data_IF_624232266775
#
_entry.id   IF_624232266775
#
_cell.length_a   1.000
_cell.length_b   1.000
_cell.length_c   1.000
_cell.angle_alpha   90.00
_cell.angle_beta   90.00
_cell.angle_gamma   90.00
#
_symmetry.space_group_name_H-M   'P 1'
#
loop_
_entity.id
_entity.type
_entity.pdbx_description
1 polymer ?
#
# COMPACT_ATOMS: atom_id res chain seq x y z
N UNK A 1 26.77 32.10 64.29
CA UNK A 1 27.57 32.81 63.74
C UNK A 1 28.18 32.70 62.42
N UNK A 2 27.55 33.54 61.45
CA UNK A 2 27.61 35.35 61.15
C UNK A 2 26.66 35.71 59.89
N UNK A 3 26.08 36.68 60.20
CA UNK A 3 25.95 38.15 58.91
C UNK A 3 25.52 37.64 57.38
N UNK A 4 24.10 37.87 57.14
CA UNK A 4 23.89 39.18 56.54
C UNK A 4 24.89 39.97 55.64
N UNK A 5 24.66 40.40 54.78
CA UNK A 5 24.16 41.88 54.36
C UNK A 5 23.35 41.47 52.23
N UNK A 6 22.25 41.92 52.66
CA UNK A 6 21.33 42.41 51.25
C UNK A 6 22.25 43.69 50.07
N UNK A 7 22.23 43.48 48.50
CA UNK A 7 21.81 45.02 47.92
C UNK A 7 21.56 44.52 46.47
N UNK A 8 21.09 43.87 45.71
CA UNK A 8 19.88 44.66 44.62
C UNK A 8 20.02 46.05 44.17
N UNK A 9 19.55 46.38 43.10
CA UNK A 9 19.37 46.77 42.17
C UNK A 9 20.48 46.28 41.17
N UNK A 10 19.66 46.83 39.72
CA UNK A 10 19.17 47.00 38.84
C UNK A 10 19.05 46.74 37.23
N UNK A 11 17.65 46.37 36.87
CA UNK A 11 17.57 45.82 35.54
C UNK A 11 18.23 46.60 34.45
N UNK A 12 18.30 45.45 33.40
CA UNK A 12 18.83 45.75 31.71
C UNK A 12 17.14 44.81 31.50
N UNK A 13 16.76 45.34 30.73
CA UNK A 13 16.15 45.02 29.87
C UNK A 13 16.77 44.72 28.14
N UNK A 14 16.71 43.25 27.68
CA UNK A 14 17.11 42.84 26.74
C UNK A 14 15.85 42.14 25.91
N UNK A 15 15.39 42.82 25.04
CA UNK A 15 14.11 42.27 24.19
C UNK A 15 14.78 41.60 23.37
N UNK A 16 14.93 39.77 23.82
CA UNK A 16 14.99 39.26 22.56
C UNK A 16 13.44 38.93 21.55
N UNK A 17 13.81 38.79 20.65
CA UNK A 17 12.33 39.03 19.83
C UNK A 17 12.68 37.61 19.57
N UNK A 18 11.68 36.77 19.94
CA UNK A 18 11.04 35.41 19.28
C UNK A 18 10.76 35.23 17.98
N UNK A 19 11.49 35.13 17.17
CA UNK A 19 10.81 34.44 15.77
C UNK A 19 9.85 33.59 15.77
N UNK A 20 8.66 33.69 15.58
CA UNK A 20 7.57 33.00 15.73
C UNK A 20 7.72 32.26 14.02
N UNK A 21 8.64 31.12 13.95
CA UNK A 21 8.35 30.24 12.63
C UNK A 21 7.03 29.86 12.30
N UNK A 22 6.33 30.58 11.36
CA UNK A 22 5.00 30.04 10.68
C UNK A 22 5.38 28.89 10.24
N UNK A 23 5.09 27.82 10.66
CA UNK A 23 4.95 26.70 10.50
C UNK A 23 3.72 26.55 9.65
N UNK A 24 3.70 26.49 7.93
CA UNK A 24 3.23 26.56 7.23
C UNK A 24 2.91 24.72 7.32
N UNK A 25 1.68 24.07 7.96
CA UNK A 25 1.22 23.31 7.73
C UNK A 25 0.73 23.02 6.17
N UNK A 26 1.74 22.72 5.50
CA UNK A 26 0.92 21.86 4.48
C UNK A 26 0.43 20.67 4.77
N UNK A 27 -0.88 20.11 4.71
CA UNK A 27 -1.76 19.39 5.00
C UNK A 27 -1.36 17.90 4.06
N UNK A 28 -0.26 17.77 4.52
CA UNK A 28 -0.48 16.43 3.16
C UNK A 28 -1.51 15.14 4.06
N UNK A 29 -2.71 15.52 3.51
CA UNK A 29 -3.94 14.70 3.44
C UNK A 29 -3.16 13.51 3.01
N UNK A 30 -2.36 12.72 3.74
CA UNK A 30 -2.09 11.35 3.88
C UNK A 30 -3.49 10.31 3.78
N UNK A 31 -3.79 10.42 2.54
CA UNK A 31 -5.43 9.21 2.25
C UNK A 31 -5.29 8.26 3.11
N UNK A 32 -5.37 7.99 3.93
CA UNK A 32 -5.75 6.39 4.95
C UNK A 32 -7.10 5.93 4.05
N UNK A 33 -6.90 5.17 3.20
CA UNK A 33 -7.76 4.46 2.23
C UNK A 33 -8.01 3.53 2.96
N UNK A 34 -9.32 4.18 4.21
CA UNK A 34 -10.13 2.88 4.57
C UNK A 34 -10.44 1.44 3.61
N UNK A 35 -10.75 0.54 3.88
CA UNK A 35 -11.30 -0.44 2.67
C UNK A 35 -11.98 0.36 1.62
N UNK A 36 -11.71 0.65 0.43
CA UNK A 36 -12.68 0.82 -0.39
C UNK A 36 -13.89 1.36 0.05
N UNK A 37 -14.63 2.40 0.00
CA UNK A 37 -16.34 2.42 -0.08
C UNK A 37 -16.21 2.45 -1.25
N UNK A 38 -16.10 0.74 -1.59
CA UNK A 38 -16.78 0.37 -3.04
C UNK A 38 -18.60 0.51 -2.50
N UNK A 39 -19.09 1.66 -2.96
CA UNK A 39 -20.64 2.02 -3.05
C UNK A 39 -21.60 0.42 -3.37
N UNK A 40 -21.01 -0.75 -2.75
CA UNK A 40 -21.94 -1.91 -3.30
C UNK A 40 -22.91 -1.64 -2.76
N UNK A 41 -23.59 -0.88 -2.18
CA UNK A 41 -24.69 -0.78 -1.94
C UNK A 41 -25.80 -0.66 -3.23
N UNK A 42 -24.98 -0.53 -4.11
CA UNK A 42 -26.35 -0.97 -5.68
C UNK A 42 -25.85 -2.37 -6.38
N UNK A 43 -24.74 -2.75 -5.88
CA UNK A 43 -24.38 -3.92 -7.41
C UNK A 43 -24.37 -5.34 -6.59
N UNK A 44 -24.48 -5.39 -5.96
CA UNK A 44 -25.31 -7.33 -5.92
C UNK A 44 -26.08 -7.25 -5.17
N UNK A 45 -27.78 -7.11 -5.87
CA UNK A 45 -28.71 -7.69 -5.11
C UNK A 45 -28.79 -9.03 -4.19
N UNK A 46 -28.94 -8.99 -2.86
CA UNK A 46 -29.08 -10.45 -2.53
C UNK A 46 -29.96 -11.47 -3.10
N UNK A 47 -28.90 -11.73 -3.84
CA UNK A 47 -29.20 -13.29 -4.74
C UNK A 47 -28.57 -13.33 -5.62
N UNK A 48 -27.83 -12.57 -6.15
CA UNK A 48 -26.94 -12.91 -7.30
C UNK A 48 -25.52 -13.42 -6.97
N UNK A 49 -24.88 -13.83 -7.95
CA UNK A 49 -22.72 -13.96 -7.81
C UNK A 49 -22.61 -12.88 -8.43
N UNK A 50 -21.52 -11.99 -7.86
CA UNK A 50 -20.64 -11.19 -8.39
C UNK A 50 -19.33 -11.81 -9.00
N UNK A 51 -18.99 -11.09 -9.96
CA UNK A 51 -17.80 -11.45 -10.45
C UNK A 51 -17.15 -10.75 -9.53
N UNK A 52 -15.89 -12.03 -9.47
CA UNK A 52 -14.31 -11.76 -8.42
C UNK A 52 -13.81 -10.79 -9.14
N UNK A 53 -13.97 -10.38 -10.35
CA UNK A 53 -12.93 -9.16 -10.66
C UNK A 53 -13.45 -7.82 -10.20
N UNK A 54 -14.72 -7.99 -9.57
CA UNK A 54 -15.12 -6.32 -8.67
C UNK A 54 -14.75 -5.81 -7.80
N UNK A 55 -13.89 -7.03 -7.11
CA UNK A 55 -12.89 -6.28 -6.17
C UNK A 55 -11.53 -5.38 -7.15
N UNK A 56 -11.24 -5.56 -7.79
CA UNK A 56 -10.64 -4.62 -9.05
C UNK A 56 -10.75 -3.49 -9.82
N UNK A 57 -12.03 -3.33 -9.81
CA UNK A 57 -12.74 -2.29 -10.59
C UNK A 57 -13.00 -2.50 -12.13
N UNK A 58 -12.81 -4.28 -12.46
CA UNK A 58 -12.65 -4.45 -13.89
C UNK A 58 -13.52 -4.84 -14.17
N UNK A 59 -14.43 -5.09 -13.52
CA UNK A 59 -15.73 -6.63 -14.23
C UNK A 59 -16.94 -5.87 -13.02
N UNK A 60 -18.01 -5.55 -13.32
CA UNK A 60 -19.32 -5.44 -12.43
C UNK A 60 -20.67 -6.27 -13.09
N UNK A 61 -20.30 -7.69 -13.88
CA UNK A 61 -21.11 -8.47 -14.67
C UNK A 61 -22.01 -9.39 -12.93
N UNK A 62 -22.98 -9.55 -12.84
CA UNK A 62 -23.48 -10.62 -11.96
C UNK A 62 -24.07 -11.43 -12.58
N UNK A 63 -23.86 -12.59 -11.90
CA UNK A 63 -24.98 -14.28 -12.43
C UNK A 63 -25.98 -14.29 -11.11
N UNK A 64 -27.12 -15.24 -12.00
CA UNK A 64 -28.11 -15.57 -10.97
C UNK A 64 -27.24 -17.05 -10.29
N UNK A 65 -27.66 -17.31 -8.90
CA UNK A 65 -27.84 -18.04 -8.16
C UNK A 65 -27.42 -19.58 -9.09
N UNK A 66 -28.18 -19.74 -9.59
CA UNK A 66 -28.37 -21.16 -10.44
C UNK A 66 -27.42 -21.09 -11.98
N UNK A 67 -27.03 -19.78 -12.23
CA UNK A 67 -26.11 -19.50 -13.23
C UNK A 67 -24.61 -20.07 -12.92
N UNK A 68 -24.50 -21.04 -12.50
CA UNK A 68 -22.90 -21.10 -11.63
C UNK A 68 -22.11 -21.01 -12.51
N UNK A 69 -21.82 -22.17 -13.97
CA UNK A 69 -21.08 -22.71 -14.86
C UNK A 69 -20.79 -21.30 -15.77
N UNK A 70 -21.45 -20.80 -16.42
CA UNK A 70 -21.68 -19.27 -16.84
C UNK A 70 -21.21 -18.50 -16.04
N UNK A 71 -20.81 -17.99 -14.83
CA UNK A 71 -20.08 -17.29 -13.52
C UNK A 71 -18.68 -17.88 -13.91
N UNK A 72 -18.44 -19.27 -13.29
CA UNK A 72 -17.38 -19.74 -13.67
C UNK A 72 -16.40 -19.67 -14.96
N UNK A 73 -16.87 -19.85 -15.59
CA UNK A 73 -16.58 -19.59 -17.14
C UNK A 73 -16.20 -17.64 -17.39
N UNK A 74 -17.10 -17.34 -17.52
CA UNK A 74 -16.62 -15.61 -17.19
C UNK A 74 -15.46 -15.42 -16.61
N UNK A 75 -15.00 -15.73 -15.58
CA UNK A 75 -14.03 -15.72 -14.35
C UNK A 75 -12.53 -16.27 -14.92
N UNK A 76 -13.35 -17.46 -15.70
CA UNK A 76 -11.90 -18.10 -16.38
C UNK A 76 -11.32 -17.49 -17.87
N UNK A 77 -12.07 -17.38 -18.51
CA UNK A 77 -12.21 -16.89 -19.82
C UNK A 77 -12.30 -15.38 -20.24
N UNK A 78 -12.75 -15.07 -19.47
CA UNK A 78 -12.91 -12.84 -19.75
C UNK A 78 -11.53 -12.59 -18.58
N UNK A 79 -11.21 -12.94 -17.87
CA UNK A 79 -10.64 -12.33 -16.78
C UNK A 79 -8.73 -13.28 -16.85
N UNK A 80 -9.19 -14.31 -16.53
CA UNK A 80 -8.19 -14.99 -16.79
C UNK A 80 -7.09 -15.79 -17.83
N UNK A 81 -8.14 -15.68 -18.57
CA UNK A 81 -7.72 -16.30 -20.13
C UNK A 81 -7.06 -17.70 -20.00
N UNK A 82 -7.53 -18.97 -18.88
CA UNK A 82 -6.87 -19.64 -18.83
C UNK A 82 -5.84 -19.95 -18.30
N UNK A 83 -4.83 -18.83 -17.94
CA UNK A 83 -3.77 -18.75 -16.58
C UNK A 83 -4.59 -18.92 -15.27
N UNK A 84 -4.55 -20.11 -14.68
CA UNK A 84 -5.36 -20.57 -13.60
C UNK A 84 -4.24 -20.37 -12.64
N UNK A 85 -4.70 -19.80 -11.28
CA UNK A 85 -4.04 -19.84 -9.91
C UNK A 85 -3.40 -21.39 -9.43
N UNK A 86 -2.09 -21.93 -9.00
CA UNK A 86 -1.65 -22.94 -8.50
C UNK A 86 -2.35 -22.75 -7.33
N UNK A 87 -2.34 -21.61 -6.68
CA UNK A 87 -3.22 -22.24 -5.05
C UNK A 87 -4.07 -20.92 -5.21
N UNK A 88 -5.27 -21.01 -4.41
CA UNK A 88 -6.18 -20.21 -4.19
C UNK A 88 -7.13 -20.43 -2.83
N UNK A 89 -7.82 -19.36 -2.35
CA UNK A 89 -8.98 -19.58 -0.91
C UNK A 89 -9.98 -18.91 -1.04
N UNK A 90 -11.00 -19.60 -0.27
CA UNK A 90 -12.38 -18.96 -0.01
C UNK A 90 -12.62 -17.54 -0.01
N UNK A 91 -13.52 -16.88 -0.51
CA UNK A 91 -13.65 -15.26 0.44
C UNK A 91 -14.05 -15.48 1.76
N UNK A 92 -14.77 -16.38 2.16
CA UNK A 92 -15.36 -16.06 3.09
C UNK A 92 -15.18 -17.21 4.68
N UNK A 93 -14.34 -18.01 4.29
CA UNK A 93 -13.77 -19.16 4.73
C UNK A 93 -12.09 -18.32 5.78
N UNK A 94 -11.74 -18.84 7.01
CA UNK A 94 -10.79 -19.01 7.08
C UNK A 94 -9.36 -19.09 6.85
N UNK A 95 -9.33 -20.51 6.77
CA UNK A 95 -8.58 -21.96 6.39
C UNK A 95 -8.65 -22.29 5.25
N UNK A 96 -9.79 -22.14 4.31
CA UNK A 96 -9.99 -23.09 3.52
C UNK A 96 -8.96 -22.83 1.92
N UNK A 97 -8.15 -23.79 1.59
CA UNK A 97 -7.52 -23.70 0.66
C UNK A 97 -7.58 -24.25 -0.68
N UNK A 98 -7.32 -24.24 -1.91
CA UNK A 98 -7.60 -25.03 -2.96
C UNK A 98 -6.14 -24.89 -3.74
N UNK A 99 -5.22 -26.26 -3.72
CA UNK A 99 -3.98 -26.20 -4.17
C UNK A 99 -3.98 -26.99 -5.06
N UNK A 100 -3.49 -27.03 -5.76
CA UNK A 100 -3.61 -27.87 -7.41
C UNK A 100 -2.06 -28.70 -7.33
N UNK A 101 -1.92 -29.50 -7.33
CA UNK A 101 -0.66 -30.47 -7.26
C UNK A 101 0.18 -30.26 -8.88
N UNK A 102 -0.71 -30.33 -9.71
CA UNK A 102 0.02 -30.31 -11.40
C UNK A 102 -1.28 -28.88 -12.01
N UNK A 103 -0.28 -28.71 -13.05
CA UNK A 103 -0.79 -27.79 -14.11
C UNK A 103 -2.12 -28.32 -14.41
N UNK A 104 -2.33 -29.76 -14.57
CA UNK A 104 -3.62 -29.82 -15.06
C UNK A 104 -4.75 -30.41 -14.38
N UNK A 105 -4.54 -30.16 -13.38
CA UNK A 105 -5.29 -30.25 -11.91
C UNK A 105 -5.85 -28.05 -11.65
N UNK A 106 -5.22 -27.33 -12.22
CA UNK A 106 -5.39 -25.49 -12.02
C UNK A 106 -7.09 -25.75 -12.06
N UNK A 107 -7.39 -26.33 -13.14
CA UNK A 107 -9.18 -25.74 -14.01
C UNK A 107 -9.90 -26.73 -12.77
N UNK A 108 -10.17 -27.45 -12.53
CA UNK A 108 -10.91 -28.62 -11.57
C UNK A 108 -10.80 -27.72 -10.15
N UNK A 109 -9.59 -27.64 -9.98
CA UNK A 109 -9.17 -26.77 -8.32
C UNK A 109 -9.78 -25.45 -8.59
N UNK A 110 -9.47 -24.59 -9.76
CA UNK A 110 -10.68 -23.12 -9.27
C UNK A 110 -12.22 -23.24 -9.56
N UNK A 111 -12.57 -24.47 -10.41
CA UNK A 111 -13.88 -24.75 -10.22
C UNK A 111 -14.27 -24.95 -9.15
N UNK A 112 -13.95 -26.22 -8.56
CA UNK A 112 -13.87 -26.61 -7.30
C UNK A 112 -14.33 -25.24 -5.83
N UNK A 113 -13.35 -23.95 -6.45
CA UNK A 113 -13.19 -22.91 -5.27
C UNK A 113 -14.71 -22.00 -5.70
N UNK A 114 -14.49 -21.82 -6.88
CA UNK A 114 -16.06 -21.21 -7.36
C UNK A 114 -17.20 -21.99 -6.79
N UNK A 115 -17.34 -22.89 -6.92
CA UNK A 115 -19.09 -23.92 -6.40
C UNK A 115 -18.67 -24.11 -4.90
N UNK A 116 -17.36 -23.78 -3.93
CA UNK A 116 -17.46 -23.40 -2.61
C UNK A 116 -17.64 -22.35 -1.78
N UNK A 117 -17.88 -21.07 -3.16
CA UNK A 117 -17.98 -19.64 -2.57
C UNK A 117 -19.42 -20.04 -2.88
N UNK A 118 -19.96 -20.09 -4.20
CA UNK A 118 -21.64 -20.38 -4.13
C UNK A 118 -22.31 -20.75 -3.13
N UNK A 119 -21.88 -21.59 -2.17
CA UNK A 119 -22.55 -22.56 -1.27
C UNK A 119 -22.57 -21.64 -0.30
N UNK A 120 -21.68 -20.76 -0.25
CA UNK A 120 -21.93 -19.87 1.17
C UNK A 120 -23.00 -18.64 0.55
N UNK A 121 -23.17 -18.58 -1.07
CA UNK A 121 -24.26 -17.10 -1.26
C UNK A 121 -25.43 -18.28 -0.72
N UNK A 122 -25.20 -19.37 -1.42
CA UNK A 122 -27.16 -20.25 -0.89
C UNK A 122 -27.19 -20.20 0.21
N UNK A 123 -26.67 -21.04 1.41
CA UNK A 123 -26.95 -21.01 2.55
C UNK A 123 -26.48 -20.15 3.80
N UNK A 124 -25.70 -19.44 3.05
CA UNK A 124 -25.21 -18.09 4.72
C UNK A 124 -25.69 -17.25 4.27
N UNK A 125 -26.41 -17.45 3.20
CA UNK A 125 -26.53 -16.01 2.77
C UNK A 125 -25.65 -14.58 2.59
N UNK A 126 -24.43 -15.04 2.58
CA UNK A 126 -23.51 -13.95 2.06
C UNK A 126 -23.51 -13.07 1.13
N UNK A 127 -22.77 -11.93 1.28
CA UNK A 127 -23.05 -11.04 0.12
C UNK A 127 -21.84 -10.32 -0.25
N UNK A 128 -21.36 -9.47 -1.59
CA UNK A 128 -20.17 -9.04 -1.66
C UNK A 128 -19.32 -8.30 -0.74
N UNK A 129 -20.39 -7.68 0.49
CA UNK A 129 -19.55 -7.01 1.72
C UNK A 129 -18.66 -8.12 2.53
N UNK A 130 -18.63 -9.14 2.42
CA UNK A 130 -18.54 -9.99 3.21
C UNK A 130 -17.39 -10.76 2.78
N UNK A 131 -17.14 -10.31 1.04
CA UNK A 131 -15.87 -10.93 0.78
C UNK A 131 -14.54 -10.83 0.62
N UNK A 132 -13.46 -11.26 1.27
CA UNK A 132 -12.31 -10.89 1.55
C UNK A 132 -11.29 -11.07 0.62
N UNK A 133 -9.93 -10.39 0.13
CA UNK A 133 -9.49 -10.65 -0.71
C UNK A 133 -8.40 -12.02 -1.12
N UNK A 134 -8.58 -12.71 -2.02
CA UNK A 134 -7.60 -13.86 -2.05
C UNK A 134 -5.75 -13.24 -2.59
N UNK A 135 -5.25 -13.24 -1.48
CA UNK A 135 -3.75 -12.75 -1.72
C UNK A 135 -2.93 -13.67 -2.62
N UNK A 136 -3.20 -14.71 -2.79
CA UNK A 136 -2.68 -16.08 -3.84
C UNK A 136 -3.08 -15.59 -5.45
N UNK A 137 -4.37 -15.48 -5.41
CA UNK A 137 -4.68 -15.35 -6.40
C UNK A 137 -4.48 -13.45 -7.07
N UNK A 138 -4.34 -12.29 -5.86
CA UNK A 138 -3.70 -11.52 -6.36
C UNK A 138 -2.15 -11.54 -6.82
N UNK A 139 -1.23 -12.36 -6.40
CA UNK A 139 -0.06 -12.50 -6.60
C UNK A 139 -0.04 -13.02 -8.07
N UNK A 140 -0.89 -13.71 -8.23
CA UNK A 140 -0.74 -14.56 -9.01
C UNK A 140 -1.54 -13.83 -10.78
N UNK A 141 -2.04 -12.96 -10.06
CA UNK A 141 -2.42 -12.21 -10.91
C UNK A 141 -1.64 -10.88 -11.15
N UNK A 142 -0.56 -10.53 -10.67
CA UNK A 142 0.18 -9.86 -11.19
C UNK A 142 1.57 -9.89 -11.34
N UNK A 143 1.77 -11.41 -11.03
CA UNK A 143 2.70 -12.04 -12.07
C UNK A 143 2.60 -12.16 -13.46
N UNK A 144 1.13 -12.50 -13.79
CA UNK A 144 0.86 -13.10 -15.10
C UNK A 144 0.64 -12.25 -15.99
N UNK A 145 0.46 -10.84 -15.46
CA UNK A 145 0.30 -9.28 -16.55
C UNK A 145 -1.24 -9.52 -16.54
N UNK A 146 -2.27 -10.02 -15.15
CA UNK A 146 -3.46 -9.63 -16.17
C UNK A 146 -3.98 -8.26 -15.16
N UNK A 147 -3.41 -7.77 -13.97
CA UNK A 147 -3.79 -6.69 -13.59
C UNK A 147 -2.46 -5.76 -13.31
N UNK A 148 -3.04 -4.48 -13.00
CA UNK A 148 -2.25 -3.48 -12.57
C UNK A 148 -1.27 -3.65 -11.77
N UNK A 149 -0.10 -3.03 -11.56
CA UNK A 149 0.39 -2.48 -10.45
C UNK A 149 -0.22 -1.75 -8.90
N UNK A 150 -1.68 -1.06 -9.73
CA UNK A 150 -2.43 -0.07 -8.98
C UNK A 150 -3.29 -0.81 -8.29
N UNK A 151 -3.77 -2.10 -9.33
CA UNK A 151 -5.02 -2.60 -8.52
C UNK A 151 -4.56 -3.58 -7.78
N UNK A 152 -2.96 -4.46 -8.28
CA UNK A 152 -2.40 -5.12 -7.17
C UNK A 152 -2.38 -4.60 -5.62
N UNK A 153 -1.76 -3.21 -5.60
CA UNK A 153 -1.45 -2.56 -4.38
C UNK A 153 -2.96 -2.34 -3.69
N UNK A 154 -3.72 -1.83 -4.85
CA UNK A 154 -5.82 -0.96 -4.15
C UNK A 154 -5.66 -2.60 -2.91
N UNK A 155 -5.65 -3.29 -3.59
CA UNK A 155 -6.23 -5.20 -2.76
C UNK A 155 -5.52 -5.58 -1.57
N UNK A 156 -4.04 -5.21 -1.92
CA UNK A 156 -3.52 -4.95 -0.71
C UNK A 156 -3.44 -4.52 0.40
N UNK A 157 -3.71 -3.24 0.55
CA UNK A 157 -4.02 -2.05 1.22
C UNK A 157 -5.69 -2.24 1.77
N UNK A 158 -6.62 -3.42 1.46
CA UNK A 158 -7.48 -4.23 2.21
C UNK A 158 -7.02 -4.64 3.69
N UNK A 159 -8.36 -3.70 4.58
CA UNK A 159 -7.65 -3.88 5.63
C UNK A 159 -9.04 -4.40 6.60
N UNK A 160 -9.67 -5.52 7.27
CA UNK A 160 -10.91 -5.65 7.86
C UNK A 160 -10.71 -5.15 8.98
N UNK A 161 -10.44 -4.75 9.25
CA UNK A 161 -10.24 -4.15 11.13
C UNK A 161 -9.90 -2.20 10.20
N UNK A 162 -10.94 -1.69 10.71
CA UNK A 162 -9.69 0.10 10.54
C UNK A 162 -8.63 -0.27 11.46
N UNK A 163 -7.92 0.63 10.25
CA UNK A 163 -6.29 0.47 11.11
C UNK A 163 -6.42 1.93 11.98
N UNK A 164 -5.65 0.99 13.17
CA UNK A 164 -5.48 2.54 14.34
C UNK A 164 -4.70 3.82 13.76
N UNK A 165 -4.24 4.85 14.42
CA UNK A 165 -4.15 6.38 13.57
C UNK A 165 -2.65 5.92 13.78
N UNK A 166 -1.41 5.08 13.98
CA UNK A 166 -0.57 5.25 14.68
C UNK A 166 0.23 4.34 13.78
N UNK A 167 -0.68 3.20 13.17
CA UNK A 167 -0.02 2.44 11.87
C UNK A 167 0.03 3.31 10.52
N UNK A 168 1.09 3.21 10.34
CA UNK A 168 1.80 3.70 9.17
C UNK A 168 1.12 2.98 8.22
N UNK A 169 0.87 3.38 7.18
CA UNK A 169 0.29 2.65 5.79
C UNK A 169 1.34 2.32 5.30
N UNK A 170 0.73 1.22 4.35
CA UNK A 170 1.66 -0.15 3.76
C UNK A 170 3.22 0.61 2.75
N UNK A 171 2.65 1.72 2.66
CA UNK A 171 3.24 2.30 1.53
C UNK A 171 3.85 3.56 1.91
N UNK A 172 4.16 4.14 3.26
CA UNK A 172 4.58 5.11 4.48
C UNK A 172 5.70 4.54 4.28
N UNK A 173 6.82 5.42 3.84
CA UNK A 173 8.07 5.02 4.75
C UNK A 173 8.05 5.80 5.91
N UNK A 174 8.87 5.11 7.33
CA UNK A 174 8.99 5.97 8.40
C UNK A 174 9.74 7.00 7.97
N UNK A 175 9.06 8.37 9.10
CA UNK A 175 9.14 9.64 8.97
C UNK A 175 10.99 9.74 8.89
N UNK A 176 11.52 8.63 9.68
CA UNK A 176 13.23 8.47 10.28
C UNK A 176 14.35 8.31 8.87
N UNK A 177 13.27 7.39 8.16
CA UNK A 177 14.14 6.84 6.72
C UNK A 177 14.53 7.69 5.67
N UNK A 178 13.13 8.76 5.74
CA UNK A 178 13.14 9.65 4.51
C UNK A 178 14.00 11.05 5.31
N UNK A 179 14.18 11.45 6.30
CA UNK A 179 15.01 12.25 6.72
C UNK A 179 16.78 11.71 6.79
N UNK A 180 16.90 10.18 6.79
CA UNK A 180 18.11 9.49 6.51
C UNK A 180 18.42 9.93 4.97
N UNK A 181 17.33 9.60 4.22
CA UNK A 181 17.83 9.47 2.72
C UNK A 181 17.96 11.15 2.31
N UNK A 182 17.28 12.29 2.88
CA UNK A 182 17.78 13.31 2.90
C UNK A 182 18.75 13.91 2.88
N UNK A 183 19.50 13.31 4.48
CA UNK A 183 20.54 13.80 4.75
C UNK A 183 21.77 13.17 3.83
N UNK A 184 21.65 11.60 3.25
CA UNK A 184 22.43 11.05 2.81
C UNK A 184 22.72 11.86 1.25
N UNK A 185 21.42 12.56 0.84
CA UNK A 185 21.99 13.52 -0.67
C UNK A 185 22.45 14.26 -0.57
N UNK A 186 22.63 15.10 0.75
CA UNK A 186 23.11 16.27 1.10
C UNK A 186 24.92 15.61 0.93
N UNK A 187 25.15 15.67 0.13
CA UNK A 187 26.71 16.09 -0.40
C UNK A 187 27.16 17.29 0.17
N UNK A 188 28.10 17.24 1.43
CA UNK A 188 28.61 17.94 2.04
C UNK A 188 29.61 18.39 1.03
N UNK A 189 29.83 19.28 0.51
CA UNK A 189 30.35 20.05 -0.58
C UNK A 189 31.19 21.17 0.33
N UNK A 190 32.57 20.08 0.41
CA UNK A 190 33.44 21.03 1.51
C UNK A 190 34.34 22.23 0.69
N UNK A 191 34.18 23.20 0.68
CA UNK A 191 34.40 24.39 -0.25
C UNK A 191 36.49 24.05 -0.08
N UNK A 192 36.67 24.09 1.06
CA UNK A 192 38.18 23.91 1.55
C UNK A 192 38.66 22.09 0.80
N UNK A 193 37.95 21.20 0.65
CA UNK A 193 38.57 20.55 -0.17
C UNK A 193 38.57 21.15 -1.93
N UNK A 194 37.83 22.03 -2.44
CA UNK A 194 38.24 22.83 -3.72
C UNK A 194 39.91 23.44 -3.68
N UNK A 195 39.65 23.98 -2.60
CA UNK A 195 40.82 25.32 -2.60
C UNK A 195 42.12 24.63 -2.43
N UNK A 196 41.93 23.15 -2.15
CA UNK A 196 43.46 22.77 -2.02
C UNK A 196 43.67 22.28 -3.20
N UNK A 197 42.51 21.59 -4.23
CA UNK A 197 42.76 20.93 -5.47
C UNK A 197 43.29 22.53 -6.53
N UNK A 198 42.20 23.31 -5.94
CA UNK A 198 43.29 24.76 -7.19
C UNK A 198 44.33 25.33 -6.71
N UNK A 199 45.07 25.15 -5.13
CA UNK A 199 46.18 25.41 -4.65
C UNK A 199 47.51 24.42 -5.35
N UNK A 200 47.44 23.27 -5.58
CA UNK A 200 48.14 22.20 -6.66
C UNK A 200 48.07 22.41 -7.87
N UNK A 201 46.83 22.79 -8.27
CA UNK A 201 47.08 22.68 -9.77
C UNK A 201 47.83 24.09 -9.83
N UNK A 202 47.76 24.82 -9.24
CA UNK A 202 48.36 26.23 -9.45
C UNK A 202 49.96 26.23 -9.29
N UNK A 203 50.03 25.29 -8.56
CA UNK A 203 51.63 24.97 -8.23
C UNK A 203 52.31 23.79 -9.18
N UNK A 204 51.53 23.10 -10.11
CA UNK A 204 51.91 22.29 -11.23
C UNK A 204 52.24 23.26 -12.58
N UNK A 205 51.44 24.22 -12.93
CA UNK A 205 51.51 24.77 -13.49
C UNK A 205 52.82 25.77 -13.79
N UNK A 206 53.28 26.37 -12.76
CA UNK A 206 54.60 27.11 -12.68
C UNK A 206 55.60 26.46 -12.75
N UNK A 207 55.89 25.10 -13.14
CA UNK A 207 57.34 24.38 -13.01
C UNK A 207 57.38 24.23 -14.20
N UNK A 208 56.78 25.00 -15.36
CA UNK A 208 57.40 24.59 -17.09
C UNK A 208 57.89 26.08 -17.70
N UNK A 209 58.99 26.73 -17.50
CA UNK A 209 59.83 27.55 -18.11
C UNK A 209 60.86 27.58 -17.44
N UNK A 210 61.92 27.16 -18.31
CA UNK A 210 63.43 27.43 -18.02
C UNK A 210 64.21 26.21 -17.46
#
# INVERSE_FOLDING_TARGET
>A
MGTKDRKNSSSSTSSYGSSVFSQSSSSSASTRMSAPDIDVAGYAAAGSLPCEFVGYGACEVTFDLEDTDAWIEHVIFDHLRDNLPKKAVCWFCDDYIFEAKRTSERRQNFEDRMHHIREHFLTERRTVNHMRPDYHLNTHLQHSGLISEQSYNAVRRYNEVPQPNWILAHDELPPDLQARDLRDQCVYHDPHHDERHYRRERHRSGKSRK
#
